data_IF_479337893387
#
_entry.id   IF_479337893387
#
_cell.length_a   1.000
_cell.length_b   1.000
_cell.length_c   1.000
_cell.angle_alpha   90.00
_cell.angle_beta   90.00
_cell.angle_gamma   90.00
#
_symmetry.space_group_name_H-M   'P 1'
#
loop_
_entity.id
_entity.type
_entity.pdbx_description
1 polymer ?
#
# COMPACT_ATOMS: atom_id res chain seq x y z
N UNK A 1 47.28 -39.79 9.71
CA UNK A 1 46.86 -38.88 10.53
C UNK A 1 46.26 -38.18 9.73
N UNK A 2 46.07 -37.47 8.18
CA UNK A 2 45.85 -36.33 7.62
C UNK A 2 44.34 -36.91 7.63
N UNK A 3 44.08 -38.28 7.07
CA UNK A 3 42.44 -38.43 7.13
C UNK A 3 41.47 -38.23 8.55
N UNK A 4 42.23 -38.68 9.43
CA UNK A 4 41.42 -38.52 11.09
C UNK A 4 41.44 -37.38 11.28
N UNK A 5 42.21 -35.81 11.05
CA UNK A 5 42.40 -34.81 11.09
C UNK A 5 40.71 -34.03 10.40
N UNK A 6 41.09 -34.55 8.88
CA UNK A 6 39.45 -34.01 8.06
C UNK A 6 38.68 -34.19 8.61
N UNK A 7 38.23 -36.38 9.16
CA UNK A 7 37.13 -36.93 9.60
C UNK A 7 36.64 -35.92 10.81
N UNK A 8 37.59 -35.30 11.74
CA UNK A 8 37.31 -34.45 12.83
C UNK A 8 36.74 -33.44 12.65
N UNK A 9 37.55 -32.44 11.69
CA UNK A 9 36.61 -31.76 10.99
C UNK A 9 35.34 -30.56 10.80
N UNK A 10 35.37 -32.46 9.59
CA UNK A 10 33.81 -32.88 9.27
C UNK A 10 33.13 -33.16 10.20
N UNK A 11 33.41 -33.48 11.25
CA UNK A 11 32.43 -34.01 12.77
C UNK A 11 32.13 -32.62 13.06
N UNK A 12 32.94 -31.92 13.26
CA UNK A 12 32.98 -30.67 13.95
C UNK A 12 32.58 -29.85 12.98
N UNK A 13 32.30 -29.39 12.09
CA UNK A 13 31.17 -28.41 11.33
C UNK A 13 29.93 -28.90 10.87
N UNK A 14 29.90 -30.28 11.18
CA UNK A 14 28.23 -30.49 10.95
C UNK A 14 27.91 -30.14 12.55
N UNK A 15 28.49 -30.87 13.25
CA UNK A 15 27.80 -31.03 15.30
C UNK A 15 27.87 -29.02 15.08
N UNK A 16 28.88 -27.92 14.54
CA UNK A 16 28.49 -26.71 14.72
C UNK A 16 27.22 -26.23 13.60
N UNK A 17 26.81 -26.52 12.56
CA UNK A 17 25.94 -26.60 11.79
C UNK A 17 24.64 -26.96 12.48
N UNK A 18 24.38 -27.96 12.93
CA UNK A 18 23.54 -28.71 13.64
C UNK A 18 23.25 -28.12 14.88
N UNK A 19 24.31 -27.76 15.74
CA UNK A 19 23.99 -27.17 17.24
C UNK A 19 23.24 -25.73 16.99
N UNK A 20 23.98 -24.91 16.46
CA UNK A 20 23.15 -23.17 16.26
C UNK A 20 21.97 -23.31 15.97
N UNK A 21 21.48 -24.42 14.63
CA UNK A 21 20.18 -24.37 14.19
C UNK A 21 18.80 -25.42 15.01
N UNK A 22 19.72 -26.17 15.70
CA UNK A 22 18.37 -27.11 16.38
C UNK A 22 18.22 -26.47 18.08
N UNK A 23 19.76 -26.13 18.23
CA UNK A 23 19.55 -25.11 19.86
C UNK A 23 18.63 -24.29 20.40
N UNK A 24 18.88 -23.26 19.04
CA UNK A 24 17.73 -22.06 19.21
C UNK A 24 16.45 -22.53 19.25
N UNK A 25 16.22 -23.85 18.41
CA UNK A 25 14.33 -24.40 17.95
C UNK A 25 14.01 -25.13 19.49
N UNK A 26 15.43 -25.85 20.00
CA UNK A 26 14.67 -26.61 21.32
C UNK A 26 14.94 -25.93 22.52
N UNK A 27 15.33 -24.90 22.84
CA UNK A 27 15.03 -24.40 23.88
C UNK A 27 13.31 -24.16 24.58
N UNK A 28 13.30 -24.43 25.87
CA UNK A 28 11.93 -23.50 26.34
C UNK A 28 11.98 -22.01 25.77
N UNK A 29 10.88 -21.35 25.76
CA UNK A 29 10.18 -20.26 24.85
C UNK A 29 9.67 -19.37 25.91
N UNK A 30 10.42 -18.06 26.47
CA UNK A 30 9.95 -17.31 27.03
C UNK A 30 8.73 -17.85 27.09
N UNK A 31 7.76 -17.56 28.87
CA UNK A 31 6.68 -17.70 29.21
C UNK A 31 5.63 -15.63 28.21
N UNK A 32 5.33 -16.05 27.92
CA UNK A 32 4.15 -14.47 27.37
C UNK A 32 3.81 -13.93 29.32
N UNK A 33 4.51 -12.68 29.16
CA UNK A 33 4.26 -12.11 29.97
C UNK A 33 3.11 -11.68 30.53
N UNK A 34 2.11 -11.25 31.27
CA UNK A 34 0.34 -11.55 32.04
C UNK A 34 0.41 -10.46 31.19
N UNK A 35 0.86 -9.04 30.96
CA UNK A 35 0.49 -7.86 30.43
C UNK A 35 -0.01 -7.89 28.78
N UNK A 36 0.43 -8.76 28.46
CA UNK A 36 -0.09 -9.07 27.22
C UNK A 36 -0.96 -10.45 26.78
N UNK A 37 -1.86 -11.06 27.78
CA UNK A 37 -2.76 -12.01 27.53
C UNK A 37 -4.57 -12.00 27.53
N UNK A 38 -4.09 -10.06 27.64
CA UNK A 38 -5.21 -9.51 27.00
C UNK A 38 -5.10 -9.30 25.34
N UNK A 39 -4.63 -9.24 24.63
CA UNK A 39 -3.90 -8.65 23.39
C UNK A 39 -5.01 -9.85 22.24
N UNK A 40 -5.23 -9.24 21.55
CA UNK A 40 -6.13 -10.70 20.42
C UNK A 40 -6.05 -10.14 18.96
N UNK A 41 -5.61 -10.82 17.86
CA UNK A 41 -5.86 -10.75 16.68
C UNK A 41 -7.31 -9.65 16.49
N UNK A 42 -6.42 -9.02 14.94
CA UNK A 42 -7.31 -8.02 14.56
C UNK A 42 -8.85 -8.77 14.33
N UNK A 43 -8.84 -9.90 13.68
CA UNK A 43 -10.42 -10.41 13.36
C UNK A 43 -11.27 -10.73 14.80
N UNK A 44 -10.45 -11.15 15.78
CA UNK A 44 -11.37 -11.35 17.26
C UNK A 44 -12.12 -10.07 18.17
N UNK A 45 -11.93 -8.74 16.87
CA UNK A 45 -12.13 -7.85 17.73
C UNK A 45 -11.63 -7.19 19.18
N UNK A 46 -10.61 -6.85 18.90
CA UNK A 46 -9.73 -6.46 20.09
C UNK A 46 -9.98 -5.58 20.76
N UNK A 47 -10.32 -5.87 21.89
CA UNK A 47 -10.78 -4.67 23.01
C UNK A 47 -10.90 -3.10 23.95
N UNK A 48 -11.41 -2.64 23.45
CA UNK A 48 -10.81 -1.32 23.93
C UNK A 48 -12.15 -0.58 24.35
N UNK A 49 -12.21 -0.03 25.20
CA UNK A 49 -13.23 0.66 26.16
C UNK A 49 -14.62 1.66 25.41
N UNK A 50 -14.00 2.28 24.36
CA UNK A 50 -14.32 3.66 23.50
C UNK A 50 -14.17 3.16 21.97
N UNK A 51 -13.34 2.16 21.81
CA UNK A 51 -13.45 1.68 20.28
C UNK A 51 -13.82 0.18 19.83
N UNK A 52 -14.19 -0.40 18.48
CA UNK A 52 -14.37 -1.17 18.09
C UNK A 52 -13.36 -1.78 16.87
N UNK A 53 -12.88 -2.41 16.43
CA UNK A 53 -11.99 -2.92 15.19
C UNK A 53 -12.88 -3.89 14.36
N UNK A 54 -12.97 -3.63 13.38
CA UNK A 54 -14.18 -4.55 12.49
C UNK A 54 -13.21 -5.01 11.03
N UNK A 55 -13.26 -6.04 10.99
CA UNK A 55 -12.66 -6.42 9.27
C UNK A 55 -13.74 -5.57 8.25
N UNK A 56 -13.33 -4.99 7.02
CA UNK A 56 -13.86 -4.52 6.03
C UNK A 56 -13.73 -4.69 4.80
N UNK A 57 -12.70 -4.99 4.66
CA UNK A 57 -12.28 -6.54 3.28
C UNK A 57 -11.15 -7.19 3.95
N UNK A 58 -10.83 -8.40 2.84
CA UNK A 58 -9.66 -8.70 2.81
C UNK A 58 -9.35 -9.14 1.00
N UNK A 59 -7.96 -9.38 0.93
CA UNK A 59 -7.65 -9.47 -0.95
C UNK A 59 -6.68 -10.24 -0.65
N UNK A 60 -6.60 -11.75 -1.92
CA UNK A 60 -5.08 -12.43 -2.24
C UNK A 60 -3.82 -12.05 -2.47
N UNK A 61 -3.78 -10.48 -2.71
CA UNK A 61 -2.89 -9.56 -4.12
C UNK A 61 -2.56 -8.46 -3.00
N UNK A 62 -1.23 -8.29 -3.36
CA UNK A 62 -0.28 -7.85 -2.75
C UNK A 62 -0.58 -6.28 -2.48
N UNK A 63 -1.32 -5.92 -3.61
CA UNK A 63 -1.10 -4.46 -3.78
C UNK A 63 -1.73 -3.09 -3.21
N UNK A 64 -3.17 -3.42 -2.65
CA UNK A 64 -4.18 -2.61 -2.29
C UNK A 64 -3.48 -0.98 -1.93
N UNK A 65 -2.57 -0.99 -0.76
CA UNK A 65 -2.75 0.31 0.05
C UNK A 65 -1.33 0.78 -0.31
N UNK A 66 -0.04 0.38 -0.72
CA UNK A 66 0.74 0.72 -0.94
C UNK A 66 1.12 1.47 -2.77
N UNK A 67 0.08 0.93 -3.15
CA UNK A 67 0.23 1.33 -4.57
C UNK A 67 -1.25 2.66 -4.77
N UNK A 68 -2.24 2.50 -3.65
CA UNK A 68 -3.55 3.43 -3.63
C UNK A 68 -3.53 3.52 -2.03
N UNK A 69 -3.24 4.36 -1.61
CA UNK A 69 -3.87 4.86 -0.46
C UNK A 69 -4.60 5.40 -0.41
N UNK A 70 -5.36 5.48 1.18
CA UNK A 70 -6.77 6.11 0.97
C UNK A 70 -6.94 7.44 0.76
N UNK A 71 -8.24 8.08 0.27
CA UNK A 71 -8.22 9.13 -0.63
C UNK A 71 -9.60 10.08 0.13
N UNK A 72 -9.24 11.31 0.75
CA UNK A 72 -10.08 11.37 1.61
C UNK A 72 -10.51 12.57 0.62
N UNK A 73 -11.98 12.57 0.58
CA UNK A 73 -12.63 13.96 0.39
C UNK A 73 -13.42 15.12 0.76
N UNK A 74 -12.40 16.08 1.23
CA UNK A 74 -13.14 16.91 1.78
C UNK A 74 -14.29 18.16 2.22
N UNK A 75 -15.19 18.09 0.79
CA UNK A 75 -16.43 18.65 0.43
C UNK A 75 -17.34 17.97 0.96
N UNK A 76 -17.33 16.36 0.94
CA UNK A 76 -18.36 15.06 1.33
C UNK A 76 -17.97 14.42 2.76
N UNK A 77 -17.02 15.03 2.97
CA UNK A 77 -16.41 14.07 3.85
C UNK A 77 -16.25 12.81 3.68
N UNK A 78 -15.93 12.12 2.79
CA UNK A 78 -15.70 10.99 2.31
C UNK A 78 -14.41 10.24 2.36
N UNK A 79 -14.77 8.86 2.47
CA UNK A 79 -12.76 8.27 1.98
C UNK A 79 -13.59 7.27 1.57
N UNK A 80 -12.51 6.81 0.31
CA UNK A 80 -12.36 5.91 -1.35
C UNK A 80 -11.09 4.86 -0.67
N UNK A 81 -11.44 3.80 -0.67
CA UNK A 81 -10.94 2.82 -0.56
C UNK A 81 -10.73 1.92 -1.60
N UNK A 82 -9.77 1.49 -2.51
CA UNK A 82 -9.46 0.62 -3.45
C UNK A 82 -9.28 -0.97 -2.98
N UNK A 83 -9.32 -1.86 -3.51
CA UNK A 83 -9.13 -3.74 -3.41
C UNK A 83 -9.26 -4.12 -4.30
N UNK A 84 -8.00 -4.41 -4.88
CA UNK A 84 -7.72 -5.29 -6.14
C UNK A 84 -8.08 -6.56 -5.71
N UNK A 85 -8.61 -7.58 -6.48
CA UNK A 85 -8.81 -9.20 -6.36
C UNK A 85 -7.85 -9.73 -7.43
N UNK A 86 -7.40 -10.14 -7.39
CA UNK A 86 -6.52 -11.45 -8.36
C UNK A 86 -7.86 -12.59 -8.49
N UNK A 87 -7.60 -13.44 -9.80
CA UNK A 87 -8.23 -14.51 -9.64
C UNK A 87 -7.49 -15.78 -8.59
N UNK A 88 -7.81 -16.09 -7.67
CA UNK A 88 -7.67 -17.68 -6.85
C UNK A 88 -8.22 -18.80 -8.05
N UNK A 89 -6.58 -19.08 -8.46
CA UNK A 89 -6.78 -19.98 -9.61
C UNK A 89 -5.14 -20.99 -9.45
N UNK A 90 -5.98 -22.02 -8.67
CA UNK A 90 -4.53 -22.82 -7.87
C UNK A 90 -4.97 -23.99 -9.61
N UNK A 91 -5.46 -24.14 -10.60
CA UNK A 91 -5.52 -24.54 -11.62
C UNK A 91 -4.90 -23.59 -13.31
N UNK A 92 -4.13 -22.59 -12.99
CA UNK A 92 -3.63 -22.43 -13.55
C UNK A 92 -3.86 -21.81 -15.10
N UNK A 93 -5.37 -21.31 -14.80
CA UNK A 93 -5.95 -20.33 -15.82
C UNK A 93 -6.03 -19.69 -16.49
N UNK A 94 -5.34 -19.06 -17.46
CA UNK A 94 -5.04 -17.36 -17.77
C UNK A 94 -6.19 -15.99 -17.80
N UNK A 95 -7.61 -16.80 -18.31
CA UNK A 95 -8.47 -16.39 -19.13
C UNK A 95 -9.19 -15.28 -17.43
N UNK A 96 -8.91 -15.71 -16.60
CA UNK A 96 -9.72 -14.25 -15.72
C UNK A 96 -8.82 -13.25 -15.30
N UNK A 97 -10.02 -12.31 -15.37
CA UNK A 97 -9.69 -10.98 -14.85
C UNK A 97 -9.53 -10.52 -13.79
N UNK A 98 -8.73 -9.29 -13.12
CA UNK A 98 -8.52 -8.95 -12.11
C UNK A 98 -9.36 -8.05 -11.41
N UNK A 99 -10.06 -8.17 -10.67
CA UNK A 99 -11.17 -7.09 -10.16
C UNK A 99 -10.61 -6.15 -9.37
N UNK A 100 -10.60 -5.21 -9.56
CA UNK A 100 -10.43 -3.87 -8.83
C UNK A 100 -11.85 -3.24 -8.50
N UNK A 101 -12.26 -3.13 -7.18
CA UNK A 101 -13.38 -2.25 -6.60
C UNK A 101 -12.84 -1.94 -5.75
N UNK A 102 -13.25 -0.10 -5.70
CA UNK A 102 -13.80 0.99 -4.81
C UNK A 102 -14.83 1.34 -3.97
N UNK A 103 -14.32 1.13 -2.88
CA UNK A 103 -15.57 1.54 -1.96
C UNK A 103 -15.52 2.68 -1.52
N UNK A 104 -16.61 3.76 -1.72
CA UNK A 104 -16.93 4.90 -0.64
C UNK A 104 -17.49 4.93 0.67
N UNK A 105 -16.75 5.54 1.70
CA UNK A 105 -17.14 5.30 2.99
C UNK A 105 -17.61 6.90 3.37
N UNK A 106 -18.57 7.29 4.08
CA UNK A 106 -18.70 8.24 4.62
C UNK A 106 -18.35 8.49 5.72
N UNK A 107 -18.08 10.02 6.40
CA UNK A 107 -17.72 10.01 7.52
C UNK A 107 -18.14 9.28 9.12
N UNK A 108 -18.31 8.61 9.05
CA UNK A 108 -19.20 7.60 10.02
C UNK A 108 -18.06 6.75 9.86
N UNK A 109 -17.42 6.15 8.77
CA UNK A 109 -17.26 4.56 7.85
C UNK A 109 -18.16 3.89 7.29
N UNK A 110 -19.29 4.48 7.49
CA UNK A 110 -20.36 3.55 6.66
C UNK A 110 -20.31 3.86 5.06
N UNK A 111 -20.05 2.62 4.27
CA UNK A 111 -20.27 1.73 3.14
C UNK A 111 -21.63 2.56 2.50
N UNK A 112 -21.39 3.96 1.75
CA UNK A 112 -22.50 4.72 1.03
C UNK A 112 -22.28 4.26 -0.63
N UNK A 113 -21.43 3.92 -1.13
CA UNK A 113 -21.64 3.10 -2.41
C UNK A 113 -20.04 2.81 -3.00
N UNK A 114 -20.30 1.59 -3.86
CA UNK A 114 -19.07 1.05 -4.48
C UNK A 114 -19.11 0.98 -5.98
N UNK A 115 -18.10 0.47 -6.64
CA UNK A 115 -17.87 0.28 -8.09
C UNK A 115 -16.88 -0.56 -8.64
N UNK A 116 -17.12 -1.31 -8.80
CA UNK A 116 -15.95 -2.59 -9.79
C UNK A 116 -15.50 -2.53 -11.14
N UNK A 117 -14.59 -2.91 -12.05
CA UNK A 117 -14.11 -2.70 -12.97
C UNK A 117 -12.90 -4.51 -13.10
N UNK A 118 -13.30 -5.00 -13.81
CA UNK A 118 -12.67 -5.93 -14.79
C UNK A 118 -10.84 -5.43 -15.33
N UNK A 119 -9.83 -5.89 -14.95
CA UNK A 119 -8.59 -5.60 -15.13
C UNK A 119 -8.23 -3.91 -15.64
N UNK A 120 -9.49 -2.93 -15.68
CA UNK A 120 -8.82 -1.77 -15.26
C UNK A 120 -8.60 -1.43 -13.82
N UNK A 121 -7.30 -0.53 -14.24
CA UNK A 121 -7.16 0.32 -12.42
C UNK A 121 -6.72 1.86 -12.74
N UNK A 122 -8.38 1.99 -13.01
CA UNK A 122 -7.93 4.18 -13.04
C UNK A 122 -7.38 4.54 -12.06
N UNK A 123 -6.51 5.74 -12.40
CA UNK A 123 -6.29 7.14 -11.20
C UNK A 123 -7.54 7.60 -10.66
N UNK A 124 -7.69 7.89 -9.37
CA UNK A 124 -8.37 9.41 -9.09
C UNK A 124 -7.58 10.44 -8.80
N UNK A 125 -8.35 11.65 -10.17
CA UNK A 125 -7.40 12.40 -9.91
C UNK A 125 -8.45 13.64 -9.41
N UNK A 126 -8.59 14.40 -8.74
CA UNK A 126 -9.33 15.69 -8.07
C UNK A 126 -11.11 14.98 -8.35
N UNK A 127 -11.45 14.02 -8.05
CA UNK A 127 -12.90 13.91 -7.91
C UNK A 127 -13.15 13.13 -8.85
N UNK A 128 -12.50 12.43 -10.10
CA UNK A 128 -12.43 11.91 -11.42
C UNK A 128 -11.88 10.93 -11.48
N UNK A 129 -12.64 9.32 -11.79
CA UNK A 129 -11.17 8.47 -11.85
C UNK A 129 -11.14 8.39 -13.59
N UNK A 130 -10.01 8.16 -14.09
CA UNK A 130 -9.72 8.18 -14.91
C UNK A 130 -9.19 6.74 -15.30
N UNK A 131 -9.75 6.10 -16.79
CA UNK A 131 -9.64 5.35 -17.91
C UNK A 131 -9.21 6.04 -19.47
N UNK A 132 -8.81 5.71 -20.37
CA UNK A 132 -8.28 6.80 -21.75
C UNK A 132 -8.38 6.56 -22.95
N UNK A 133 -9.47 6.37 -24.02
CA UNK A 133 -11.30 6.45 -23.58
C UNK A 133 -11.65 7.47 -22.58
N UNK A 134 -11.98 6.90 -21.42
CA UNK A 134 -13.25 7.44 -21.13
C UNK A 134 -12.97 7.68 -19.22
N UNK A 135 -13.88 9.54 -18.61
CA UNK A 135 -13.54 9.23 -17.75
C UNK A 135 -14.84 9.07 -16.68
N UNK A 136 -14.94 9.13 -15.41
CA UNK A 136 -16.43 9.33 -14.60
C UNK A 136 -15.85 10.29 -13.57
N UNK A 137 -17.23 10.85 -12.91
CA UNK A 137 -17.18 11.99 -11.75
C UNK A 137 -17.25 10.90 -10.17
N UNK A 138 -17.22 9.66 -10.66
CA UNK A 138 -17.68 8.93 -9.03
C UNK A 138 -17.68 9.43 -7.63
N UNK A 139 -16.16 9.24 -7.53
CA UNK A 139 -15.60 9.99 -6.29
C UNK A 139 -16.40 11.26 -6.18
N UNK A 140 -16.77 12.14 -7.01
CA UNK A 140 -17.04 13.58 -6.58
C UNK A 140 -18.52 13.71 -6.34
N UNK A 141 -19.23 13.01 -7.33
CA UNK A 141 -20.74 13.22 -7.54
C UNK A 141 -21.35 12.02 -7.20
N UNK A 142 -20.88 10.57 -7.70
CA UNK A 142 -21.56 9.88 -7.80
C UNK A 142 -22.04 9.14 -9.31
N UNK A 143 -21.85 10.05 -10.09
CA UNK A 143 -21.98 9.56 -11.33
C UNK A 143 -21.06 8.77 -11.63
N UNK A 144 -21.85 7.20 -12.30
CA UNK A 144 -21.12 6.12 -12.93
C UNK A 144 -21.10 6.24 -14.43
N UNK A 145 -21.53 7.44 -14.77
CA UNK A 145 -21.77 7.63 -16.28
C UNK A 145 -20.39 7.70 -17.40
N UNK A 146 -19.87 6.94 -17.93
CA UNK A 146 -18.85 6.98 -18.53
C UNK A 146 -18.94 8.69 -19.34
N UNK A 147 -18.06 9.57 -19.39
CA UNK A 147 -17.84 10.53 -20.48
C UNK A 147 -16.52 10.52 -21.50
N UNK A 148 -16.46 10.83 -22.42
CA UNK A 148 -15.14 10.82 -23.50
C UNK A 148 -14.50 12.08 -23.09
N UNK A 149 -13.40 11.99 -23.25
CA UNK A 149 -12.34 12.57 -23.29
C UNK A 149 -12.15 13.96 -24.19
N UNK A 150 -12.15 14.96 -24.14
CA UNK A 150 -11.78 15.84 -24.87
C UNK A 150 -10.73 16.37 -25.99
N UNK A 151 -10.28 15.60 -26.40
CA UNK A 151 -8.95 15.47 -27.00
C UNK A 151 -8.05 17.25 -28.01
N UNK A 152 -7.37 17.41 -27.80
CA UNK A 152 -6.47 18.65 -28.47
C UNK A 152 -5.37 17.85 -29.04
N UNK A 153 -5.06 18.88 -29.96
CA UNK A 153 -4.15 18.11 -30.98
C UNK A 153 -3.82 16.63 -31.61
N UNK A 154 -4.50 15.89 -31.94
CA UNK A 154 -4.47 14.72 -31.98
C UNK A 154 -3.88 14.45 -33.01
N UNK A 155 -3.74 15.33 -33.91
CA UNK A 155 -2.72 15.17 -35.42
C UNK A 155 -1.19 15.64 -34.85
N UNK A 156 -0.91 15.63 -33.54
CA UNK A 156 0.26 16.78 -33.45
C UNK A 156 0.81 18.08 -34.61
N UNK A 157 -0.04 18.46 -34.98
CA UNK A 157 0.32 19.48 -35.72
C UNK A 157 0.43 21.13 -35.17
N UNK A 158 0.39 20.83 -34.19
CA UNK A 158 0.31 22.61 -33.37
C UNK A 158 2.40 22.91 -33.22
N UNK A 159 2.37 23.63 -33.57
CA UNK A 159 3.79 24.28 -33.26
C UNK A 159 4.06 24.82 -31.67
N UNK A 160 5.19 24.83 -31.43
CA UNK A 160 5.92 24.69 -30.20
C UNK A 160 5.08 25.83 -29.19
N UNK A 161 5.16 26.55 -29.97
CA UNK A 161 4.45 28.05 -29.39
C UNK A 161 3.36 27.70 -29.28
N UNK A 162 2.22 27.55 -30.24
CA UNK A 162 1.14 27.13 -30.10
C UNK A 162 0.43 25.86 -28.65
N UNK A 163 1.37 24.96 -28.50
CA UNK A 163 1.19 24.35 -27.69
C UNK A 163 1.59 24.32 -26.45
N UNK A 164 2.23 25.64 -26.47
CA UNK A 164 2.62 25.62 -24.88
C UNK A 164 1.46 26.90 -24.67
N UNK A 165 0.84 27.51 -25.59
CA UNK A 165 -0.15 28.50 -25.06
C UNK A 165 -0.93 28.17 -25.08
N UNK A 166 -1.58 26.64 -25.08
CA UNK A 166 -2.38 25.98 -25.21
C UNK A 166 -2.24 25.41 -23.75
N UNK A 167 -1.59 24.50 -23.60
CA UNK A 167 -0.98 24.46 -22.67
C UNK A 167 -0.88 25.43 -21.21
N UNK A 168 -0.45 26.44 -21.80
CA UNK A 168 -0.53 27.28 -20.24
C UNK A 168 -1.74 27.67 -20.11
N UNK A 169 -2.92 28.34 -20.96
CA UNK A 169 -4.24 28.29 -21.21
C UNK A 169 -4.89 27.25 -19.89
N UNK A 170 -4.72 25.74 -20.60
CA UNK A 170 -5.32 24.75 -19.49
C UNK A 170 -4.82 24.46 -17.77
N UNK A 171 -3.67 24.83 -18.09
CA UNK A 171 -3.03 24.45 -16.80
C UNK A 171 -2.95 25.72 -15.75
N UNK A 172 -3.50 27.06 -16.09
CA UNK A 172 -3.36 28.22 -15.18
C UNK A 172 -5.14 27.64 -15.16
N UNK A 173 -6.13 27.13 -15.78
CA UNK A 173 -7.64 27.50 -15.73
C UNK A 173 -8.36 26.02 -15.22
N UNK A 174 -7.30 24.90 -15.36
CA UNK A 174 -7.61 23.73 -14.48
C UNK A 174 -7.68 23.42 -12.94
N UNK A 175 -8.45 22.48 -12.69
CA UNK A 175 -8.90 22.75 -11.19
C UNK A 175 -7.78 21.61 -10.45
N UNK A 176 -7.22 20.67 -11.39
CA UNK A 176 -6.22 19.16 -11.26
C UNK A 176 -5.68 19.43 -12.53
N UNK A 177 -4.06 18.94 -12.82
CA UNK A 177 -3.47 18.04 -13.91
C UNK A 177 -3.04 16.82 -13.86
N UNK A 178 -3.46 15.99 -14.59
CA UNK A 178 -2.13 14.80 -14.60
C UNK A 178 -1.69 14.18 -15.48
N UNK A 179 -0.63 13.87 -15.34
CA UNK A 179 0.27 13.47 -16.52
C UNK A 179 0.69 12.22 -16.79
N UNK A 180 0.47 11.01 -17.80
CA UNK A 180 1.02 9.71 -17.84
C UNK A 180 2.38 9.71 -18.46
N UNK A 181 2.89 9.49 -17.09
CA UNK A 181 4.55 9.74 -17.04
C UNK A 181 5.06 8.12 -18.17
N UNK A 182 4.39 7.64 -18.01
CA UNK A 182 4.37 6.20 -18.60
C UNK A 182 4.00 5.54 -19.90
N UNK A 183 3.00 5.97 -20.08
CA UNK A 183 1.94 5.61 -21.42
C UNK A 183 1.03 4.59 -20.40
N UNK A 184 0.88 4.30 -19.89
CA UNK A 184 -0.24 3.15 -19.23
C UNK A 184 -1.21 3.25 -19.54
N UNK A 185 -1.56 4.27 -19.58
CA UNK A 185 -3.29 4.78 -19.65
C UNK A 185 -3.60 4.55 -21.55
N UNK A 186 -3.35 3.79 -22.37
CA UNK A 186 -4.22 3.68 -23.79
C UNK A 186 -3.44 4.04 -25.04
N UNK A 187 -3.93 3.52 -25.74
CA UNK A 187 -4.73 2.21 -26.50
C UNK A 187 -3.90 2.32 -27.82
N UNK A 188 -4.04 0.95 -28.68
CA UNK A 188 -4.04 0.77 -29.65
C UNK A 188 -4.10 1.27 -30.41
N UNK A 189 -3.76 2.69 -31.36
CA UNK A 189 -3.36 3.04 -32.53
C UNK A 189 -2.09 3.28 -32.65
N UNK A 190 -1.59 3.38 -33.57
CA UNK A 190 0.34 3.56 -33.85
C UNK A 190 0.54 5.05 -33.77
N UNK A 191 -0.36 5.88 -33.60
CA UNK A 191 -0.13 7.40 -33.66
C UNK A 191 -0.13 7.87 -32.58
N UNK A 192 -0.72 7.07 -31.78
CA UNK A 192 -1.04 7.52 -30.51
C UNK A 192 0.27 7.35 -29.33
N UNK A 193 0.71 6.35 -29.34
CA UNK A 193 2.23 5.94 -29.20
C UNK A 193 3.84 6.59 -28.98
N UNK A 194 3.64 7.81 -29.40
CA UNK A 194 4.68 8.67 -29.83
C UNK A 194 4.38 10.50 -29.36
N UNK A 195 3.33 10.08 -28.49
CA UNK A 195 3.37 11.42 -27.96
C UNK A 195 3.10 11.20 -26.34
N UNK A 196 3.51 12.47 -26.00
CA UNK A 196 3.24 12.87 -24.44
C UNK A 196 2.02 13.14 -24.30
N UNK A 197 0.93 12.81 -23.26
CA UNK A 197 -0.40 13.06 -23.04
C UNK A 197 -0.74 13.88 -21.35
N UNK A 198 -1.42 15.26 -21.65
CA UNK A 198 -1.79 15.89 -20.38
C UNK A 198 -3.42 15.74 -20.40
N UNK A 199 -3.86 15.37 -18.96
CA UNK A 199 -5.28 15.12 -18.77
C UNK A 199 -5.27 16.80 -18.21
N UNK A 200 -6.65 17.78 -18.35
CA UNK A 200 -6.56 18.36 -17.89
C UNK A 200 -8.02 18.94 -17.55
N UNK A 201 -8.46 19.40 -16.35
CA UNK A 201 -9.55 19.04 -15.71
C UNK A 201 -10.27 20.24 -15.18
N UNK A 202 -11.11 20.43 -16.17
CA UNK A 202 -11.77 21.97 -16.61
C UNK A 202 -13.20 21.96 -16.78
N UNK A 203 -13.96 22.78 -16.07
CA UNK A 203 -15.22 22.98 -16.70
C UNK A 203 -16.35 21.46 -16.16
N UNK A 204 -15.78 20.86 -15.74
CA UNK A 204 -15.85 19.41 -15.00
C UNK A 204 -16.29 18.27 -16.30
N UNK A 205 -15.06 18.82 -17.11
CA UNK A 205 -14.55 17.82 -18.48
C UNK A 205 -13.13 17.51 -18.26
N UNK A 206 -12.67 16.42 -18.90
CA UNK A 206 -11.33 16.39 -18.95
C UNK A 206 -10.98 16.55 -20.23
N UNK A 207 -10.12 17.46 -20.60
CA UNK A 207 -9.25 17.52 -21.65
C UNK A 207 -7.79 17.03 -21.96
N UNK A 208 -7.95 16.20 -22.76
CA UNK A 208 -6.48 15.28 -23.34
C UNK A 208 -5.68 16.00 -24.18
N UNK A 209 -4.27 16.28 -23.91
CA UNK A 209 -3.69 17.13 -24.70
C UNK A 209 -2.41 16.53 -25.42
N UNK A 210 -2.21 16.18 -26.63
CA UNK A 210 -0.84 15.13 -27.17
C UNK A 210 -0.20 16.31 -27.69
N UNK A 211 1.25 16.10 -27.46
CA UNK A 211 1.98 16.61 -28.14
C UNK A 211 3.58 16.12 -27.72
N UNK A 212 4.88 16.76 -27.49
CA UNK A 212 6.06 16.47 -27.27
C UNK A 212 6.53 17.33 -26.12
N UNK A 213 7.44 17.05 -25.34
CA UNK A 213 7.71 17.74 -23.99
C UNK A 213 7.02 18.05 -23.43
N UNK A 214 5.83 18.00 -23.22
CA UNK A 214 4.86 18.70 -22.27
C UNK A 214 4.82 18.62 -21.13
N UNK A 215 5.73 18.37 -20.17
CA UNK A 215 6.63 17.88 -18.94
C UNK A 215 7.15 19.16 -18.50
N UNK A 216 8.50 19.62 -19.70
CA UNK A 216 8.87 21.07 -20.02
C UNK A 216 8.11 21.79 -19.42
N UNK A 217 6.72 22.00 -19.69
CA UNK A 217 5.77 23.20 -19.55
C UNK A 217 5.39 22.57 -18.27
N UNK A 218 5.45 22.32 -17.70
CA UNK A 218 5.18 21.70 -15.64
C UNK A 218 6.20 23.15 -14.90
N UNK A 219 6.13 24.12 -15.10
CA UNK A 219 7.49 24.86 -14.72
C UNK A 219 7.17 25.16 -12.81
N UNK A 220 5.55 25.27 -12.47
CA UNK A 220 5.10 25.31 -11.53
C UNK A 220 4.26 24.39 -11.45
N UNK A 221 3.15 24.16 -9.78
CA UNK A 221 1.82 23.42 -10.01
C UNK A 221 0.78 24.12 -10.29
N UNK A 222 -0.31 23.64 -10.70
CA UNK A 222 -1.59 24.40 -10.77
C UNK A 222 -2.43 25.12 -10.33
N UNK A 223 -2.09 26.60 -10.43
CA UNK A 223 -2.65 27.66 -9.15
C UNK A 223 -4.10 27.59 -9.22
N UNK A 224 -4.58 26.29 -9.87
CA UNK A 224 -5.93 26.09 -8.57
C UNK A 224 -6.00 24.76 -8.41
N UNK A 225 -5.10 24.18 -8.04
CA UNK A 225 -5.06 22.58 -7.79
C UNK A 225 -5.98 22.55 -6.58
N UNK A 226 -6.98 21.90 -6.63
CA UNK A 226 -7.88 21.76 -5.46
C UNK A 226 -7.02 20.55 -4.64
N UNK A 227 -7.22 20.75 -2.95
CA UNK A 227 -7.18 20.03 -1.98
C UNK A 227 -8.36 19.13 -1.60
N UNK A 228 -9.67 19.67 -2.36
CA UNK A 228 -10.66 18.59 -2.05
C UNK A 228 -10.92 17.28 -2.61
N UNK A 229 -9.51 16.31 -2.95
CA UNK A 229 -9.39 14.84 -2.85
C UNK A 229 -7.66 14.74 -2.70
N UNK A 230 -7.85 14.55 -1.61
CA UNK A 230 -5.98 14.29 -0.81
C UNK A 230 -5.62 12.76 -0.50
N UNK A 231 -4.75 12.58 -0.84
CA UNK A 231 -3.99 11.06 -0.75
C UNK A 231 -4.10 11.10 0.88
N UNK A 232 -4.05 9.76 1.37
CA UNK A 232 -4.06 10.47 3.23
C UNK A 232 -2.44 9.62 3.36
N UNK A 233 -1.70 10.57 3.58
CA UNK A 233 -0.17 10.40 4.17
C UNK A 233 0.80 9.92 4.77
N UNK A 234 -0.36 8.80 5.53
CA UNK A 234 0.05 8.51 7.18
C UNK A 234 0.43 7.02 7.08
N UNK A 235 1.16 6.56 5.89
CA UNK A 235 2.33 5.89 6.61
C UNK A 235 3.18 5.94 7.40
N UNK A 236 2.82 5.39 8.02
CA UNK A 236 3.69 5.59 10.00
C UNK A 236 4.86 4.70 9.59
N UNK A 237 5.96 4.86 10.04
CA UNK A 237 7.31 4.50 9.84
C UNK A 237 7.34 3.05 10.81
N UNK A 238 6.84 1.94 9.65
CA UNK A 238 7.07 0.77 10.66
C UNK A 238 8.04 -0.11 10.44
N UNK A 239 8.99 0.20 9.39
CA UNK A 239 10.49 -0.35 9.34
C UNK A 239 11.09 -0.84 10.93
N UNK A 240 10.62 -0.11 11.73
CA UNK A 240 11.31 0.05 13.21
C UNK A 240 10.17 -0.03 13.80
N UNK A 241 9.49 -1.18 14.31
CA UNK A 241 7.91 -0.40 15.15
C UNK A 241 8.37 -1.00 16.33
N UNK A 242 9.68 -1.02 17.36
CA UNK A 242 9.95 -0.77 18.43
C UNK A 242 10.14 0.28 18.65
N UNK A 243 10.35 1.56 17.67
CA UNK A 243 10.72 2.94 18.19
C UNK A 243 9.16 3.41 18.44
N UNK A 244 8.53 4.37 19.48
CA UNK A 244 7.56 4.83 19.60
C UNK A 244 6.98 5.60 18.80
N UNK A 245 6.22 5.33 17.95
CA UNK A 245 5.69 5.82 16.73
C UNK A 245 3.92 6.36 17.23
N UNK A 246 3.40 7.98 17.34
CA UNK A 246 2.05 7.83 17.87
C UNK A 246 0.57 7.18 17.40
N UNK A 247 0.97 6.28 16.67
CA UNK A 247 -0.43 5.64 15.95
C UNK A 247 0.12 4.16 15.93
N UNK A 248 1.15 3.83 15.60
CA UNK A 248 1.18 1.85 16.11
C UNK A 248 3.06 1.78 16.65
N UNK A 249 2.96 1.24 17.66
CA UNK A 249 4.54 0.06 18.30
C UNK A 249 4.66 -1.12 18.87
N UNK A 250 5.62 -1.48 19.03
CA UNK A 250 5.58 -3.13 18.69
C UNK A 250 5.99 -3.00 20.53
N UNK A 251 4.78 -3.65 21.11
CA UNK A 251 5.40 -3.59 22.98
C UNK A 251 6.80 -4.96 23.21
N UNK A 252 5.99 -6.44 22.80
CA UNK A 252 6.57 -7.04 22.82
C UNK A 252 7.00 -8.20 21.52
N UNK A 253 7.68 -9.28 21.43
CA UNK A 253 8.34 -9.89 20.14
C UNK A 253 8.62 -11.52 20.98
N UNK A 254 7.14 -12.08 20.71
CA UNK A 254 7.27 -13.66 21.40
C UNK A 254 7.62 -14.89 20.16
N UNK A 255 9.67 -14.96 20.46
CA UNK A 255 9.69 -15.78 19.37
C UNK A 255 9.02 -16.97 19.14
N UNK A 256 8.53 -17.51 18.17
CA UNK A 256 8.34 -19.11 17.68
C UNK A 256 9.10 -19.76 16.89
N UNK A 257 9.84 -19.83 16.12
CA UNK A 257 10.75 -20.17 15.12
C UNK A 257 12.34 -19.38 14.48
N UNK A 258 12.83 -19.92 15.02
CA UNK A 258 14.23 -19.50 13.96
C UNK A 258 14.74 -20.15 12.66
N UNK A 259 14.72 -19.37 11.92
CA UNK A 259 14.54 -19.51 9.76
C UNK A 259 16.12 -19.33 9.65
N UNK A 260 17.21 -20.23 9.42
CA UNK A 260 18.73 -19.61 8.87
C UNK A 260 18.52 -19.48 7.82
N UNK A 261 19.39 -18.09 7.66
CA UNK A 261 19.58 -17.68 6.29
C UNK A 261 19.98 -18.04 5.54
N UNK A 262 19.59 -18.19 4.38
CA UNK A 262 20.42 -18.74 2.59
C UNK A 262 21.52 -17.62 2.14
N UNK A 263 23.06 -18.13 1.64
CA UNK A 263 23.46 -17.40 0.99
C UNK A 263 23.02 -17.71 -0.28
N UNK A 264 23.78 -17.17 -1.43
CA UNK A 264 23.95 -17.10 -3.28
C UNK A 264 24.38 -18.75 -3.21
N UNK A 265 23.63 -19.35 -3.59
CA UNK A 265 24.13 -20.97 -4.35
C UNK A 265 24.80 -21.24 -4.69
N UNK A 266 25.88 -21.73 -4.91
CA UNK A 266 27.05 -21.88 -5.47
C UNK A 266 27.13 -22.29 -6.57
N UNK A 267 27.59 -21.46 -7.84
CA UNK A 267 27.13 -20.99 -8.95
C UNK A 267 26.34 -20.16 -9.90
N UNK A 268 25.62 -19.40 -8.65
CA UNK A 268 24.21 -18.55 -8.70
C UNK A 268 25.28 -17.15 -8.05
N UNK A 269 26.10 -16.07 -9.10
CA UNK A 269 26.52 -15.18 -8.86
C UNK A 269 25.74 -13.79 -8.47
N UNK A 270 23.90 -13.85 -8.84
CA UNK A 270 23.21 -13.06 -8.65
C UNK A 270 21.92 -13.90 -7.70
N UNK A 271 22.29 -14.95 -6.73
CA UNK A 271 21.35 -15.63 -6.40
C UNK A 271 21.05 -14.89 -4.93
N UNK A 272 19.49 -14.69 -4.82
CA UNK A 272 19.00 -13.77 -3.46
C UNK A 272 19.44 -14.27 -2.22
N UNK A 273 19.95 -13.16 -1.03
CA UNK A 273 20.82 -14.14 -0.19
C UNK A 273 19.09 -13.62 1.31
N UNK A 274 19.07 -14.51 1.81
CA UNK A 274 17.80 -14.62 2.90
C UNK A 274 18.36 -14.27 4.38
N UNK A 275 17.87 -13.29 4.95
CA UNK A 275 18.49 -12.72 6.18
C UNK A 275 18.13 -14.19 6.94
N UNK A 276 18.82 -14.21 8.08
CA UNK A 276 18.30 -15.03 8.87
C UNK A 276 17.45 -14.14 10.24
N UNK A 277 16.50 -15.18 10.59
CA UNK A 277 15.13 -14.22 11.04
C UNK A 277 14.44 -15.05 12.08
N UNK A 278 13.74 -14.69 13.25
CA UNK A 278 13.05 -15.34 13.80
C UNK A 278 11.32 -14.59 13.34
N UNK A 279 11.02 -16.34 13.32
CA UNK A 279 9.27 -16.10 12.88
C UNK A 279 8.67 -16.12 14.60
N UNK A 280 7.25 -14.93 14.70
CA UNK A 280 7.26 -15.04 15.98
C UNK A 280 5.87 -14.35 15.80
N UNK A 281 5.33 -14.04 17.55
CA UNK A 281 4.21 -12.96 17.33
C UNK A 281 4.59 -11.74 17.85
N UNK A 282 4.30 -10.95 17.10
CA UNK A 282 4.06 -9.30 17.98
C UNK A 282 3.13 -9.02 18.61
N UNK A 283 2.88 -8.58 19.77
CA UNK A 283 1.58 -7.83 20.36
C UNK A 283 2.11 -5.95 20.62
N UNK A 284 1.36 -5.68 19.55
CA UNK A 284 1.27 -4.57 19.32
C UNK A 284 0.38 -3.63 19.75
N UNK A 285 0.41 -1.96 20.18
CA UNK A 285 -0.29 -1.04 20.65
C UNK A 285 -0.78 -0.04 19.36
N UNK A 286 -2.38 -0.23 19.16
CA UNK A 286 -2.49 0.67 18.25
C UNK A 286 -3.00 1.99 18.73
N UNK A 287 -2.50 3.22 18.47
CA UNK A 287 -2.98 4.33 18.93
C UNK A 287 -3.72 5.15 18.87
N UNK A 288 -5.41 5.35 19.41
CA UNK A 288 -6.18 5.74 18.77
C UNK A 288 -6.39 7.46 19.62
N UNK A 289 -6.35 8.61 19.43
CA UNK A 289 -6.49 9.57 20.35
C UNK A 289 -5.29 9.61 21.82
N UNK A 290 -5.86 8.64 22.81
CA UNK A 290 -5.13 8.68 23.85
C UNK A 290 -5.74 7.00 24.60
N UNK A 291 -6.00 6.34 23.61
CA UNK A 291 -6.68 4.74 24.00
C UNK A 291 -5.45 4.16 23.11
N UNK A 292 -5.30 3.33 23.36
CA UNK A 292 -4.00 1.58 23.14
C UNK A 292 -5.45 0.48 23.02
N UNK A 293 -5.40 0.39 21.87
CA UNK A 293 -5.69 -1.23 21.14
C UNK A 293 -4.99 -2.38 21.18
N UNK A 294 -4.58 -3.01 21.97
CA UNK A 294 -3.53 -4.37 22.17
C UNK A 294 -3.68 -5.23 21.04
N UNK A 295 -2.72 -5.47 19.85
CA UNK A 295 -3.40 -6.51 18.95
C UNK A 295 -2.22 -6.99 18.95
N UNK A 296 -2.17 -8.33 18.32
CA UNK A 296 -1.54 -9.67 18.33
C UNK A 296 -1.49 -9.70 16.38
N UNK A 297 -0.06 -9.68 16.29
CA UNK A 297 0.62 -9.85 14.78
C UNK A 297 1.13 -11.30 14.55
N UNK A 298 1.46 -11.91 13.45
CA UNK A 298 2.65 -12.77 13.17
C UNK A 298 3.13 -11.60 12.55
N UNK A 299 4.57 -12.09 12.96
CA UNK A 299 5.82 -11.20 12.29
C UNK A 299 7.33 -11.76 12.79
N UNK A 300 8.00 -11.39 11.24
CA UNK A 300 9.60 -11.53 11.45
C UNK A 300 10.31 -10.19 11.87
N UNK A 301 11.61 -11.08 12.80
CA UNK A 301 12.32 -10.58 12.95
C UNK A 301 14.04 -10.31 12.66
N UNK A 302 14.07 -9.70 11.70
CA UNK A 302 15.87 -9.99 10.95
C UNK A 302 16.60 -9.98 12.08
N UNK A 303 17.56 -10.93 12.28
CA UNK A 303 19.09 -11.14 13.09
C UNK A 303 19.75 -10.10 11.97
N UNK A 304 20.48 -9.29 12.36
CA UNK A 304 21.58 -8.76 12.12
C UNK A 304 22.74 -9.43 12.02
N UNK A 305 23.82 -9.66 10.93
CA UNK A 305 25.09 -10.59 11.03
C UNK A 305 26.13 -8.92 11.43
N UNK A 306 27.71 -9.27 11.71
CA UNK A 306 28.19 -8.65 12.53
C UNK A 306 29.15 -7.82 12.20
N UNK A 307 28.54 -6.77 10.79
CA UNK A 307 28.70 -5.69 10.70
C UNK A 307 28.92 -4.27 11.75
N UNK A 308 29.20 -3.63 12.75
CA UNK A 308 29.27 -2.84 13.63
C UNK A 308 28.89 -1.62 13.46
N UNK A 309 28.51 -1.35 12.55
CA UNK A 309 28.18 0.04 12.11
C UNK A 309 26.70 0.32 12.14
N UNK A 310 25.63 -0.50 11.83
CA UNK A 310 24.10 0.02 11.57
C UNK A 310 23.17 -1.50 11.93
N UNK A 311 23.69 -2.29 13.00
CA UNK A 311 22.72 -3.39 13.48
C UNK A 311 21.60 -3.06 14.23
N UNK A 312 20.72 -2.91 13.54
CA UNK A 312 19.01 -2.88 14.15
C UNK A 312 18.15 -3.82 13.27
N UNK A 313 17.67 -4.39 13.85
CA UNK A 313 16.76 -5.61 13.75
C UNK A 313 15.44 -5.03 13.17
N UNK A 314 15.49 -6.11 11.92
CA UNK A 314 14.53 -5.29 10.82
C UNK A 314 13.24 -6.04 11.05
N UNK A 315 12.09 -6.03 11.01
CA UNK A 315 10.71 -6.40 10.97
C UNK A 315 10.08 -6.41 9.37
N UNK A 316 9.94 -7.53 8.76
CA UNK A 316 9.25 -7.98 7.38
C UNK A 316 7.89 -7.56 7.04
N UNK A 317 7.11 -6.97 7.99
CA UNK A 317 6.69 -6.56 7.53
C UNK A 317 5.03 -5.10 7.90
N UNK A 318 4.55 -4.74 6.69
CA UNK A 318 4.38 -3.59 6.26
C UNK A 318 2.67 -3.33 6.96
N UNK A 319 3.00 -2.75 8.08
CA UNK A 319 1.74 -2.17 9.20
C UNK A 319 1.21 -0.78 8.01
N UNK A 320 -0.08 -0.49 8.00
CA UNK A 320 -0.52 0.86 7.60
C UNK A 320 -1.78 1.65 8.47
N UNK A 321 -1.87 2.45 9.16
CA UNK A 321 -2.50 3.36 9.65
C UNK A 321 -3.24 4.55 9.37
N UNK A 322 -4.48 4.88 8.92
CA UNK A 322 -5.00 5.81 8.11
C UNK A 322 -5.70 6.47 8.93
N UNK A 323 -5.72 8.19 9.04
CA UNK A 323 -6.96 8.63 10.08
C UNK A 323 -6.74 10.49 9.93
N UNK A 324 -7.92 10.93 9.24
CA UNK A 324 -8.03 12.33 9.34
C UNK A 324 -8.83 12.79 10.48
N UNK A 325 -8.38 14.02 10.80
CA UNK A 325 -9.58 14.62 11.87
C UNK A 325 -10.97 14.94 12.06
N UNK A 326 -11.15 14.79 10.92
CA UNK A 326 -13.22 14.78 10.69
C UNK A 326 -13.79 13.75 10.13
N UNK A 327 -12.42 12.51 10.45
CA UNK A 327 -13.27 11.09 10.54
C UNK A 327 -13.92 10.77 11.83
N UNK A 328 -14.98 10.19 12.10
CA UNK A 328 -15.32 9.03 13.17
C UNK A 328 -14.50 7.62 13.50
N UNK A 329 -13.58 7.56 12.24
CA UNK A 329 -12.99 6.28 12.43
C UNK A 329 -11.45 6.23 11.85
N UNK A 330 -10.53 5.28 12.11
CA UNK A 330 -9.33 5.29 11.76
C UNK A 330 -9.30 3.61 10.13
N UNK A 331 -8.69 3.73 9.79
CA UNK A 331 -8.21 2.87 8.54
C UNK A 331 -7.20 1.97 9.35
N UNK A 332 -6.90 0.31 9.81
CA UNK A 332 -5.66 -0.20 10.12
C UNK A 332 -5.92 -0.83 8.98
N UNK A 333 -4.72 -1.64 8.18
CA UNK A 333 -4.44 -2.96 7.71
C UNK A 333 -3.33 -3.37 8.17
N UNK A 334 -3.07 -5.04 7.48
CA UNK A 334 -1.86 -5.55 7.99
C UNK A 334 -1.17 -5.96 6.49
N UNK A 335 -0.17 -7.26 6.81
CA UNK A 335 0.79 -7.29 5.47
C UNK A 335 0.25 -8.28 5.10
N UNK A 336 -1.34 -8.65 5.32
CA UNK A 336 -1.66 -10.18 4.69
C UNK A 336 -3.51 -9.44 4.05
N UNK A 337 -3.25 -7.97 3.84
CA UNK A 337 -4.07 -7.09 3.13
C UNK A 337 -5.24 -7.25 3.51
N UNK A 338 -5.27 -7.57 5.03
CA UNK A 338 -6.84 -7.44 5.46
C UNK A 338 -7.20 -5.89 6.05
N UNK A 339 -7.71 -5.07 5.81
CA UNK A 339 -8.39 -4.10 5.89
C UNK A 339 -9.57 -3.52 7.13
N UNK A 340 -9.46 -3.29 8.41
CA UNK A 340 -10.11 -3.03 9.12
C UNK A 340 -11.01 -1.59 9.59
N UNK A 341 -11.90 -1.23 9.49
CA UNK A 341 -12.31 0.05 10.07
C UNK A 341 -12.31 0.09 11.39
N UNK A 342 -11.31 1.14 12.34
CA UNK A 342 -11.89 0.90 13.61
C UNK A 342 -12.51 2.42 14.00
N UNK A 343 -13.72 2.37 14.98
CA UNK A 343 -14.79 2.84 15.25
C UNK A 343 -14.45 3.30 16.69
N UNK A 344 -15.02 4.50 16.71
CA UNK A 344 -15.95 4.47 18.43
C UNK A 344 -17.07 3.87 18.67
N UNK A 345 -17.17 3.00 19.36
CA UNK A 345 -18.55 2.39 19.58
C UNK A 345 -19.45 3.45 19.94
N UNK A 346 -20.56 2.73 19.32
CA UNK A 346 -21.86 3.24 19.80
C UNK A 346 -22.24 3.81 21.20
N UNK A 347 -22.77 4.50 21.50
CA UNK A 347 -23.22 4.72 22.74
C UNK A 347 -24.48 4.24 22.59
N UNK A 348 -25.31 3.15 23.92
CA UNK A 348 -26.01 1.93 23.99
C UNK A 348 -26.78 3.30 25.14
#
# INVERSE_FOLDING_TARGET
MLIAVSLILVVLIVIYNISDFSVRNLFPKEQLPAQYLSYKIPEQSPASPKYQMSLFFKTNTLNNLEYQAPIYDSINHNVILCKYTEPNDSTGNSDRSNLTTFYKLNKEGNLIDSLSFDNEKPEIVNGYMLFANYYNSWPSTGSKMPHSYIPLNTNNDFTSQNLKEVFRSYYNASIAVHYDENNQYYATDTVKKQAEHMIFIKDDKCYDLFGKNLFDYTFHPPKNESKNFEKLKNKANNDKPEVENPYLYLAYFQKKHFEKGSGPKWGSPNGNSTQSHWNGLGYVNLMIKKENIGIILEMTKNIDDPVPAYSQYRYNHKLYYFKHPELNFAIFAKDDYSVFLVKEKSKI
#
